data_IF_888717375363
#
_entry.id   IF_888717375363
#
_cell.length_a   1.000
_cell.length_b   1.000
_cell.length_c   1.000
_cell.angle_alpha   90.00
_cell.angle_beta   90.00
_cell.angle_gamma   90.00
#
_symmetry.space_group_name_H-M   'P 1'
#
loop_
_entity.id
_entity.type
_entity.pdbx_description
1 polymer ?
#
# COMPACT_ATOMS: atom_id res chain seq x y z
N UNK A 1 -20.82 -6.02 -35.50
CA UNK A 1 -20.27 -7.53 -35.10
C UNK A 1 -20.69 -8.03 -34.47
N UNK A 2 -21.66 -8.97 -34.72
CA UNK A 2 -22.31 -9.45 -33.23
C UNK A 2 -21.41 -10.39 -32.97
N UNK A 3 -20.83 -10.14 -31.51
CA UNK A 3 -20.34 -10.99 -30.79
C UNK A 3 -20.91 -11.90 -30.08
N UNK A 4 -21.22 -12.91 -30.37
CA UNK A 4 -21.87 -14.33 -29.78
C UNK A 4 -21.35 -14.24 -28.75
N UNK A 5 -22.03 -14.31 -27.65
CA UNK A 5 -21.15 -14.15 -25.84
C UNK A 5 -20.48 -16.00 -26.39
N UNK A 6 -19.00 -15.81 -25.99
CA UNK A 6 -18.72 -17.57 -25.63
C UNK A 6 -19.45 -18.28 -24.49
N UNK A 7 -19.65 -19.66 -24.77
CA UNK A 7 -20.47 -20.32 -24.06
C UNK A 7 -19.03 -20.49 -22.64
N UNK A 8 -19.58 -21.17 -21.55
CA UNK A 8 -18.31 -20.96 -20.24
C UNK A 8 -17.42 -22.92 -21.36
N UNK A 9 -18.50 -23.59 -22.11
CA UNK A 9 -17.61 -24.64 -23.29
C UNK A 9 -16.01 -24.52 -23.96
N UNK A 10 -16.64 -23.22 -24.53
CA UNK A 10 -15.87 -22.46 -25.77
C UNK A 10 -14.28 -22.23 -25.27
N UNK A 11 -13.84 -22.12 -23.59
CA UNK A 11 -12.76 -21.85 -23.28
C UNK A 11 -12.08 -22.78 -23.45
N UNK A 12 -10.74 -23.33 -23.72
CA UNK A 12 -9.94 -24.13 -23.80
C UNK A 12 -9.05 -24.54 -22.38
N UNK A 13 -8.98 -25.74 -22.10
CA UNK A 13 -8.25 -26.70 -20.87
C UNK A 13 -7.35 -25.67 -20.36
N UNK A 14 -6.53 -25.24 -21.34
CA UNK A 14 -5.35 -24.47 -20.51
C UNK A 14 -5.77 -22.93 -20.18
N UNK A 15 -6.87 -22.19 -20.09
CA UNK A 15 -7.31 -21.22 -19.47
C UNK A 15 -8.29 -21.22 -18.52
N UNK A 16 -8.43 -22.26 -18.12
CA UNK A 16 -9.43 -22.86 -16.88
C UNK A 16 -8.24 -23.58 -16.13
N UNK A 17 -6.81 -24.20 -16.32
CA UNK A 17 -5.97 -24.13 -15.60
C UNK A 17 -5.17 -22.87 -15.13
N UNK A 18 -4.94 -21.88 -16.39
CA UNK A 18 -4.44 -20.76 -15.60
C UNK A 18 -5.45 -19.80 -14.70
N UNK A 19 -6.80 -20.01 -14.75
CA UNK A 19 -7.23 -19.44 -13.87
C UNK A 19 -7.48 -19.98 -12.44
N UNK A 20 -7.68 -21.35 -12.86
CA UNK A 20 -7.72 -21.52 -11.50
C UNK A 20 -6.18 -22.06 -10.95
N UNK A 21 -5.33 -22.28 -11.13
CA UNK A 21 -3.77 -22.84 -10.56
C UNK A 21 -3.30 -21.31 -10.01
N UNK A 22 -3.59 -20.53 -11.03
CA UNK A 22 -3.19 -18.88 -10.41
C UNK A 22 -3.76 -18.42 -9.57
N UNK A 23 -4.86 -18.67 -9.47
CA UNK A 23 -5.88 -17.99 -8.58
C UNK A 23 -5.97 -18.35 -7.71
N UNK A 24 -5.66 -19.93 -7.07
CA UNK A 24 -5.47 -20.76 -5.98
C UNK A 24 -3.88 -20.81 -5.34
N UNK A 25 -3.03 -20.18 -6.25
CA UNK A 25 -1.71 -20.25 -5.44
C UNK A 25 -1.62 -18.55 -5.76
N UNK A 26 -2.32 -17.95 -5.78
CA UNK A 26 -2.39 -16.11 -5.42
C UNK A 26 -3.03 -15.99 -4.25
N UNK A 27 -4.13 -16.48 -3.91
CA UNK A 27 -4.70 -16.73 -2.83
C UNK A 27 -3.73 -17.58 -1.25
N UNK A 28 -3.09 -18.43 -2.16
CA UNK A 28 -2.45 -19.43 -0.42
C UNK A 28 -1.20 -18.21 -0.48
N UNK A 29 -0.57 -17.29 -1.33
CA UNK A 29 0.27 -16.58 -1.36
C UNK A 29 0.37 -15.25 -0.45
N UNK A 30 -1.05 -15.28 -0.55
CA UNK A 30 -1.45 -13.71 0.23
C UNK A 30 -2.21 -14.23 1.72
N UNK A 31 -2.96 -15.34 1.64
CA UNK A 31 -3.96 -16.04 2.47
C UNK A 31 -3.59 -17.06 3.85
N UNK A 32 -3.10 -17.53 2.72
CA UNK A 32 -2.88 -19.19 3.83
C UNK A 32 -1.85 -19.27 4.49
N UNK A 33 -1.94 -19.10 5.80
CA UNK A 33 -0.82 -19.09 6.84
C UNK A 33 -0.13 -20.81 6.61
N UNK A 34 1.31 -20.76 6.69
CA UNK A 34 1.88 -22.19 7.50
C UNK A 34 3.12 -21.59 8.19
N UNK A 35 3.60 -22.68 8.97
CA UNK A 35 4.58 -22.45 9.71
C UNK A 35 5.87 -22.92 8.69
N UNK A 36 7.03 -22.03 8.79
CA UNK A 36 8.57 -22.24 8.70
C UNK A 36 9.50 -22.91 10.04
N UNK A 37 10.35 -23.37 10.35
CA UNK A 37 10.86 -23.72 11.38
C UNK A 37 12.15 -22.76 11.34
N UNK A 38 12.44 -22.30 12.46
CA UNK A 38 14.01 -21.41 12.14
C UNK A 38 14.87 -21.82 11.21
N UNK A 39 14.96 -21.12 10.59
CA UNK A 39 16.53 -21.19 9.18
C UNK A 39 17.51 -20.12 9.62
N UNK A 40 19.05 -20.72 8.64
CA UNK A 40 19.83 -20.25 8.87
C UNK A 40 20.90 -20.27 7.33
N UNK A 41 20.94 -19.73 6.74
CA UNK A 41 21.79 -18.94 5.76
C UNK A 41 23.05 -19.26 5.93
N UNK A 42 24.46 -19.83 5.55
CA UNK A 42 25.48 -19.51 5.53
C UNK A 42 26.48 -19.77 4.36
N UNK A 43 27.39 -18.79 4.17
CA UNK A 43 28.04 -18.55 2.99
C UNK A 43 29.78 -18.90 3.07
N UNK A 44 30.14 -19.70 3.17
CA UNK A 44 31.19 -19.99 4.12
C UNK A 44 31.28 -19.74 5.82
N UNK A 45 32.26 -19.03 5.70
CA UNK A 45 32.43 -18.50 7.88
C UNK A 45 31.16 -17.58 8.03
N UNK A 46 30.59 -17.44 6.85
CA UNK A 46 29.45 -16.07 6.78
C UNK A 46 27.99 -16.29 7.28
N UNK A 47 27.75 -16.01 8.24
CA UNK A 47 25.90 -15.76 8.23
C UNK A 47 25.14 -14.81 7.57
N UNK A 48 24.55 -15.47 6.21
CA UNK A 48 23.88 -14.47 5.21
C UNK A 48 22.57 -13.71 5.79
N UNK A 49 22.02 -14.61 6.56
CA UNK A 49 20.67 -14.79 7.03
C UNK A 49 20.31 -15.42 8.54
N UNK A 50 19.31 -15.03 9.33
CA UNK A 50 18.43 -16.26 10.06
C UNK A 50 17.86 -15.33 9.96
N UNK A 51 16.49 -16.31 9.90
CA UNK A 51 14.79 -16.32 10.31
C UNK A 51 14.56 -16.94 11.09
N UNK A 52 14.04 -16.41 12.29
CA UNK A 52 12.95 -17.22 13.54
C UNK A 52 11.77 -17.91 12.97
N UNK A 53 11.60 -19.07 13.43
CA UNK A 53 10.69 -19.76 13.40
C UNK A 53 9.40 -19.06 13.63
N UNK A 54 8.14 -18.67 12.25
CA UNK A 54 7.13 -18.15 12.35
C UNK A 54 6.29 -18.70 11.80
N UNK A 55 4.48 -18.46 12.01
CA UNK A 55 3.57 -18.81 11.21
C UNK A 55 3.11 -17.88 10.53
N UNK A 56 3.02 -17.95 8.88
CA UNK A 56 3.30 -16.47 8.46
C UNK A 56 2.56 -16.96 6.87
N UNK A 57 2.26 -15.82 5.79
CA UNK A 57 1.78 -16.04 4.96
C UNK A 57 3.17 -15.84 4.08
N UNK A 58 3.02 -17.01 2.67
CA UNK A 58 4.22 -16.77 1.69
C UNK A 58 4.78 -15.58 1.16
N UNK A 59 4.32 -14.33 0.91
CA UNK A 59 4.78 -13.56 0.65
C UNK A 59 5.09 -12.73 1.75
N UNK A 60 5.04 -12.74 3.41
CA UNK A 60 5.73 -12.58 4.51
C UNK A 60 7.00 -13.01 4.61
N UNK A 61 7.02 -14.59 4.23
CA UNK A 61 8.03 -15.25 4.74
C UNK A 61 9.17 -15.20 3.35
N UNK A 62 8.76 -15.11 2.27
CA UNK A 62 10.02 -14.28 1.31
C UNK A 62 10.24 -12.94 1.42
N UNK A 63 9.49 -11.45 2.35
CA UNK A 63 9.89 -10.58 2.86
C UNK A 63 10.72 -11.01 4.27
N UNK A 64 10.57 -11.84 5.12
CA UNK A 64 11.59 -11.95 6.43
C UNK A 64 12.56 -12.85 5.29
N UNK A 65 12.47 -13.13 4.73
CA UNK A 65 14.00 -14.34 4.07
C UNK A 65 14.81 -12.54 3.54
N UNK A 66 14.18 -12.19 2.67
CA UNK A 66 14.98 -11.17 1.72
C UNK A 66 15.55 -9.95 2.49
N UNK A 67 14.95 -9.68 4.00
CA UNK A 67 15.15 -8.48 4.85
C UNK A 67 16.73 -9.67 5.93
N UNK A 68 16.10 -10.69 5.86
CA UNK A 68 17.22 -11.51 7.14
C UNK A 68 18.81 -11.42 5.91
N UNK A 69 18.93 -11.82 4.43
CA UNK A 69 19.77 -11.80 3.57
C UNK A 69 20.49 -10.92 3.44
N UNK A 70 19.38 -9.34 3.36
CA UNK A 70 19.79 -8.23 2.45
C UNK A 70 20.52 -7.13 3.47
N UNK A 71 19.76 -7.41 4.65
CA UNK A 71 19.81 -6.12 6.31
C UNK A 71 20.30 -6.47 7.09
N UNK A 72 19.57 -7.73 8.16
CA UNK A 72 19.90 -8.21 9.28
C UNK A 72 21.22 -8.99 9.29
N UNK A 73 21.69 -9.67 8.47
CA UNK A 73 22.99 -10.29 8.23
C UNK A 73 24.19 -9.66 8.09
N UNK A 74 24.96 -10.47 7.95
CA UNK A 74 26.62 -9.84 7.54
C UNK A 74 26.45 -8.90 6.81
N UNK A 75 25.49 -8.78 5.35
CA UNK A 75 25.69 -8.22 4.08
C UNK A 75 24.60 -6.83 4.00
N UNK A 76 24.95 -5.82 4.73
CA UNK A 76 23.70 -4.55 5.14
C UNK A 76 23.76 -4.13 3.50
N UNK A 77 23.12 -5.06 2.47
CA UNK A 77 22.99 -4.26 1.11
C UNK A 77 21.62 -3.22 1.05
N UNK A 78 20.87 -3.11 1.57
CA UNK A 78 19.61 -2.79 1.70
C UNK A 78 19.72 -0.99 1.79
N UNK A 79 20.45 -0.62 3.00
CA UNK A 79 20.45 0.56 2.52
C UNK A 79 21.15 1.52 1.19
N UNK A 80 22.19 0.49 0.55
CA UNK A 80 22.57 0.93 -0.75
C UNK A 80 21.57 0.70 -1.66
N UNK A 81 20.64 -0.31 -1.59
CA UNK A 81 19.36 -0.49 -2.56
C UNK A 81 18.09 0.81 -2.46
N UNK A 82 18.07 1.29 -1.37
CA UNK A 82 17.10 2.35 -0.60
C UNK A 82 17.69 3.81 -1.54
N UNK A 83 18.81 3.67 -1.07
CA UNK A 83 19.78 5.28 -1.95
C UNK A 83 20.01 4.96 -3.19
N UNK A 84 20.36 4.04 -3.93
CA UNK A 84 20.41 3.53 -5.50
C UNK A 84 18.46 4.09 -6.39
N UNK A 85 17.63 3.26 -5.35
CA UNK A 85 15.87 3.67 -5.78
C UNK A 85 15.63 5.32 -5.76
N UNK A 86 16.76 6.26 -4.73
CA UNK A 86 16.72 7.74 -4.77
C UNK A 86 17.29 8.23 -5.26
N UNK A 87 18.30 7.80 -6.24
CA UNK A 87 18.99 8.26 -7.05
C UNK A 87 18.39 8.30 -8.28
N UNK A 88 17.60 6.91 -8.83
CA UNK A 88 16.44 7.15 -9.88
C UNK A 88 15.27 8.20 -9.97
N UNK A 89 14.88 8.08 -8.26
CA UNK A 89 13.65 9.32 -7.98
C UNK A 89 14.14 10.61 -8.98
N UNK A 90 16.03 11.17 -8.36
CA UNK A 90 16.10 12.35 -8.85
C UNK A 90 16.42 12.20 -10.38
N UNK A 91 16.63 11.08 -10.65
CA UNK A 91 16.87 11.43 -12.29
C UNK A 91 15.38 11.02 -12.98
N UNK A 92 14.20 10.69 -12.45
CA UNK A 92 13.10 10.80 -13.11
C UNK A 92 12.57 12.22 -13.00
N UNK A 93 12.95 13.01 -11.89
CA UNK A 93 12.88 14.43 -11.90
C UNK A 93 13.08 15.43 -12.90
N UNK A 94 13.96 14.86 -13.01
CA UNK A 94 15.02 15.86 -13.66
C UNK A 94 15.62 15.43 -15.50
N UNK A 95 15.07 14.39 -15.75
CA UNK A 95 15.84 13.69 -16.85
C UNK A 95 14.66 13.10 -17.58
N UNK A 96 13.81 12.33 -16.98
CA UNK A 96 13.22 11.11 -17.88
C UNK A 96 11.90 11.73 -17.66
N UNK A 97 11.07 12.62 -16.63
CA UNK A 97 9.25 13.11 -16.50
C UNK A 97 9.89 14.88 -15.95
N UNK A 98 10.68 15.52 -16.54
CA UNK A 98 11.03 17.19 -15.89
C UNK A 98 9.27 17.64 -15.68
N UNK A 99 8.59 17.49 -16.78
CA UNK A 99 7.57 18.67 -17.31
C UNK A 99 6.64 18.16 -16.78
N UNK A 100 6.58 16.48 -15.73
CA UNK A 100 5.56 16.01 -14.93
C UNK A 100 5.74 17.10 -14.01
N UNK A 101 6.47 17.47 -13.26
CA UNK A 101 6.94 17.85 -11.74
C UNK A 101 7.25 19.19 -11.65
N UNK A 102 7.66 19.64 -13.05
CA UNK A 102 8.02 21.30 -12.90
C UNK A 102 6.99 22.37 -13.84
N UNK A 103 6.79 21.98 -14.42
CA UNK A 103 5.53 22.29 -15.45
C UNK A 103 4.16 22.03 -15.12
N UNK A 104 3.49 21.51 -14.37
CA UNK A 104 2.19 20.97 -14.22
C UNK A 104 1.34 21.39 -12.87
N UNK A 105 1.76 21.66 -12.20
CA UNK A 105 1.35 22.83 -10.76
C UNK A 105 2.32 23.13 -10.15
N UNK A 106 2.27 24.33 -9.43
CA UNK A 106 2.53 24.67 -8.41
C UNK A 106 3.12 23.66 -7.24
N UNK A 107 1.80 22.69 -7.35
CA UNK A 107 2.26 22.05 -5.70
C UNK A 107 2.75 20.96 -6.03
N UNK A 108 3.48 20.38 -7.48
CA UNK A 108 3.94 19.19 -8.14
C UNK A 108 5.44 20.05 -7.96
N UNK A 109 5.66 21.35 -8.32
CA UNK A 109 7.34 21.72 -7.81
C UNK A 109 7.47 21.88 -6.48
N UNK A 110 6.51 22.17 -5.53
CA UNK A 110 6.46 21.84 -3.99
C UNK A 110 7.30 20.09 -3.87
N UNK A 111 6.32 19.34 -4.05
CA UNK A 111 6.77 17.61 -3.86
C UNK A 111 8.09 17.39 -4.78
N UNK A 112 8.42 18.31 -5.86
CA UNK A 112 9.25 18.03 -6.32
C UNK A 112 10.74 18.10 -4.96
N UNK A 113 10.43 19.78 -4.78
CA UNK A 113 11.77 20.14 -3.92
C UNK A 113 11.89 18.94 -2.46
N UNK A 114 10.69 18.80 -2.43
CA UNK A 114 10.44 17.66 -0.76
C UNK A 114 11.39 16.43 -1.35
N UNK A 115 11.20 16.19 -2.50
CA UNK A 115 11.85 14.52 -2.51
C UNK A 115 13.59 14.95 -3.04
N UNK A 116 13.72 15.84 -3.27
CA UNK A 116 15.47 16.69 -3.40
C UNK A 116 15.83 16.47 -1.81
N UNK A 117 14.74 16.85 -0.97
CA UNK A 117 15.78 17.53 0.62
C UNK A 117 15.55 15.92 0.93
N UNK A 118 14.50 15.16 0.35
CA UNK A 118 14.53 13.54 1.23
C UNK A 118 15.76 12.88 0.59
N UNK A 119 15.96 13.04 -0.83
CA UNK A 119 17.08 12.62 -1.33
C UNK A 119 18.60 12.70 -0.58
N UNK A 120 18.63 14.37 0.06
CA UNK A 120 20.07 14.10 0.73
C UNK A 120 19.84 13.86 2.02
N UNK A 121 18.83 13.67 2.70
CA UNK A 121 18.57 13.02 3.83
C UNK A 121 19.11 12.09 4.09
N UNK A 122 18.19 10.89 2.66
CA UNK A 122 18.96 9.50 2.32
C UNK A 122 20.41 9.67 2.24
N UNK A 123 21.08 10.06 1.66
CA UNK A 123 22.24 10.24 1.40
C UNK A 123 23.18 10.39 2.53
N UNK A 124 23.03 11.60 3.38
CA UNK A 124 23.92 11.61 4.51
C UNK A 124 23.89 10.19 5.46
N UNK A 125 22.39 9.73 5.37
CA UNK A 125 22.22 8.49 6.12
C UNK A 125 22.81 7.52 5.70
N UNK A 126 23.01 7.08 4.62
CA UNK A 126 23.81 5.82 3.82
C UNK A 126 25.24 6.16 4.04
N UNK A 127 25.82 7.43 3.97
CA UNK A 127 27.13 7.33 4.50
C UNK A 127 27.15 7.21 5.73
N UNK A 128 26.10 7.81 6.54
CA UNK A 128 26.36 7.64 8.18
C UNK A 128 26.43 6.22 8.40
N UNK A 129 25.82 5.28 8.15
CA UNK A 129 25.60 3.78 8.48
C UNK A 129 26.80 3.30 7.69
N UNK A 130 27.68 3.55 6.45
CA UNK A 130 28.86 3.06 6.32
C UNK A 130 30.26 3.13 6.64
N UNK A 131 30.35 4.96 7.13
CA UNK A 131 31.20 5.11 7.29
C UNK A 131 31.37 5.75 8.71
N UNK A 132 30.10 5.93 9.36
CA UNK A 132 30.27 6.65 10.59
C UNK A 132 30.70 7.87 10.82
N UNK A 133 30.14 8.23 9.86
CA UNK A 133 30.43 10.21 9.61
C UNK A 133 29.11 11.34 9.46
N UNK A 134 29.10 12.47 9.73
CA UNK A 134 28.00 12.79 9.61
C UNK A 134 28.21 14.78 9.74
N UNK A 135 28.17 15.41 9.38
CA UNK A 135 28.38 16.81 9.65
C UNK A 135 27.69 17.29 10.97
N UNK A 136 28.35 18.38 11.64
CA UNK A 136 28.12 18.15 12.98
C UNK A 136 26.72 19.32 13.45
N UNK A 137 26.26 19.76 11.70
CA UNK A 137 24.89 20.41 11.69
C UNK A 137 23.94 19.65 11.64
N UNK A 138 24.06 18.23 11.46
CA UNK A 138 23.05 17.14 11.30
C UNK A 138 23.09 16.34 12.72
N UNK A 139 23.57 16.65 13.76
CA UNK A 139 23.75 15.81 14.57
C UNK A 139 22.30 15.39 15.35
N UNK A 140 21.01 16.56 15.28
CA UNK A 140 19.92 15.56 15.56
C UNK A 140 19.32 14.99 14.75
N UNK A 141 19.84 14.06 13.73
CA UNK A 141 19.14 13.57 12.71
C UNK A 141 19.93 12.23 13.05
N UNK A 142 21.47 12.34 13.62
CA UNK A 142 21.78 10.92 13.91
C UNK A 142 22.43 10.86 15.33
N UNK A 143 21.96 11.90 15.99
CA UNK A 143 22.30 11.11 17.96
C UNK A 143 20.59 10.66 18.32
N UNK A 144 20.96 9.54 19.51
CA UNK A 144 19.23 8.97 20.10
C UNK A 144 18.20 9.71 20.49
N UNK A 145 17.36 9.15 20.23
CA UNK A 145 15.93 10.32 20.71
C UNK A 145 15.30 8.90 21.43
N UNK A 146 14.82 9.63 22.74
CA UNK A 146 14.40 8.77 24.04
C UNK A 146 12.88 8.66 23.34
N UNK A 147 12.24 8.73 22.50
CA UNK A 147 10.81 8.80 22.51
C UNK A 147 10.84 7.80 20.89
N UNK A 148 12.12 7.26 20.35
CA UNK A 148 12.23 6.43 19.65
C UNK A 148 13.18 5.42 20.35
N UNK A 149 12.82 5.00 21.36
CA UNK A 149 14.06 4.09 22.04
C UNK A 149 15.11 4.02 22.54
N UNK A 150 15.66 5.35 21.83
CA UNK A 150 17.37 5.63 22.04
C UNK A 150 18.20 5.77 20.58
N UNK A 151 17.07 5.26 19.77
CA UNK A 151 17.46 5.68 18.34
C UNK A 151 17.31 6.84 17.85
N UNK A 152 18.89 6.98 16.50
CA UNK A 152 18.21 8.48 16.00
C UNK A 152 17.23 8.39 15.02
N UNK A 153 16.79 9.73 14.56
CA UNK A 153 15.86 9.58 13.63
C UNK A 153 16.13 8.79 12.01
N UNK A 154 17.17 8.74 12.04
CA UNK A 154 17.58 8.49 10.17
C UNK A 154 17.55 7.17 10.40
N UNK A 155 18.07 6.69 11.59
CA UNK A 155 18.32 4.59 12.01
C UNK A 155 17.34 4.60 11.77
N UNK A 156 16.24 5.03 12.65
CA UNK A 156 14.97 4.56 12.86
C UNK A 156 14.16 4.60 11.89
N UNK A 157 13.97 5.60 10.81
CA UNK A 157 13.18 5.87 9.50
C UNK A 157 13.89 4.60 8.29
N UNK A 158 15.55 4.43 8.77
CA UNK A 158 15.94 3.01 7.52
C UNK A 158 15.53 1.60 8.14
N UNK A 159 15.16 1.35 9.59
CA UNK A 159 15.07 0.26 9.80
C UNK A 159 13.62 -0.08 9.66
N UNK A 160 12.49 0.93 9.76
CA UNK A 160 11.28 0.55 10.01
C UNK A 160 10.76 0.66 9.08
N UNK A 161 11.06 2.01 7.91
CA UNK A 161 9.78 2.34 7.18
C UNK A 161 11.12 1.63 5.75
N UNK A 162 12.04 2.85 5.63
CA UNK A 162 12.52 2.87 3.95
C UNK A 162 13.19 1.24 3.75
N UNK A 163 13.67 0.44 4.40
CA UNK A 163 13.97 -1.29 4.16
C UNK A 163 12.91 -2.00 4.17
N UNK A 164 11.49 -1.74 4.83
CA UNK A 164 10.58 -2.52 5.22
C UNK A 164 9.89 -2.05 3.84
N UNK A 165 9.76 -1.24 3.45
CA UNK A 165 9.11 -0.34 2.01
C UNK A 165 9.46 -1.33 1.17
N UNK A 166 11.08 -1.02 0.53
CA UNK A 166 11.47 -1.39 -0.46
C UNK A 166 11.73 -2.96 -0.53
N UNK A 167 11.63 -3.81 0.61
CA UNK A 167 11.25 -5.24 0.32
C UNK A 167 9.85 -5.58 0.27
N UNK A 168 9.28 -5.09 1.20
CA UNK A 168 8.14 -5.79 1.19
C UNK A 168 6.66 -5.55 -0.15
N UNK A 169 7.49 -4.25 -0.98
CA UNK A 169 6.06 -3.84 -2.19
C UNK A 169 7.23 -4.79 -2.97
N UNK A 170 8.18 -4.71 -3.44
CA UNK A 170 8.62 -5.63 -4.43
C UNK A 170 8.59 -7.17 -4.25
N UNK A 171 8.53 -7.77 -2.88
CA UNK A 171 8.40 -9.13 -2.52
C UNK A 171 6.65 -9.61 -2.56
N UNK A 172 5.65 -8.67 -2.36
CA UNK A 172 4.35 -8.72 -2.71
C UNK A 172 3.69 -8.45 -4.54
N UNK A 173 4.96 -7.55 -4.67
CA UNK A 173 4.65 -7.44 -6.30
C UNK A 173 5.14 -8.81 -7.49
N UNK A 174 5.76 -9.59 -7.20
CA UNK A 174 6.59 -10.71 -7.12
C UNK A 174 5.24 -11.75 -7.60
N UNK A 175 4.54 -11.54 -6.68
CA UNK A 175 3.26 -12.78 -6.55
C UNK A 175 1.79 -12.18 -6.74
N UNK A 176 2.05 -11.08 -7.28
CA UNK A 176 0.65 -10.20 -7.29
C UNK A 176 0.21 -10.67 -8.80
N UNK A 177 0.74 -10.88 -9.92
CA UNK A 177 0.01 -11.22 -10.94
C UNK A 177 -0.39 -12.65 -11.01
N UNK A 178 -0.42 -13.83 -9.93
CA UNK A 178 -1.29 -14.31 -9.39
C UNK A 178 -2.53 -14.37 -8.77
N UNK A 179 -2.79 -12.78 -8.47
CA UNK A 179 -3.58 -12.77 -7.55
C UNK A 179 -4.70 -12.03 -8.52
N UNK A 180 -4.01 -10.74 -9.26
CA UNK A 180 -4.48 -10.03 -9.76
C UNK A 180 -4.99 -10.59 -11.29
N UNK A 181 -4.02 -10.61 -12.11
CA UNK A 181 -3.98 -10.72 -13.39
C UNK A 181 -4.87 -12.11 -14.15
N UNK A 182 -5.28 -12.70 -13.82
CA UNK A 182 -5.45 -14.20 -14.12
C UNK A 182 -6.63 -14.42 -14.12
N UNK A 183 -7.96 -13.60 -13.64
CA UNK A 183 -9.07 -13.42 -13.81
C UNK A 183 -10.11 -13.31 -12.11
N UNK A 184 -9.15 -13.59 -11.08
CA UNK A 184 -10.13 -13.62 -10.10
C UNK A 184 -10.21 -12.30 -9.48
N UNK A 185 -9.96 -11.42 -9.94
CA UNK A 185 -10.33 -9.92 -9.38
C UNK A 185 -11.60 -9.75 -10.05
N UNK A 186 -11.74 -10.08 -12.03
CA UNK A 186 -12.95 -10.01 -12.44
C UNK A 186 -13.74 -10.45 -12.29
N UNK A 187 -13.69 -12.28 -11.55
CA UNK A 187 -14.56 -13.11 -10.92
C UNK A 187 -15.48 -12.20 -9.69
N UNK A 188 -14.17 -12.13 -8.95
CA UNK A 188 -14.89 -11.39 -7.75
C UNK A 188 -15.64 -10.18 -7.76
N UNK A 189 -15.19 -8.90 -8.38
CA UNK A 189 -15.99 -7.94 -9.37
C UNK A 189 -17.30 -8.03 -9.84
N UNK A 190 -17.33 -8.95 -10.52
CA UNK A 190 -18.67 -9.41 -11.09
C UNK A 190 -19.72 -9.73 -10.19
N UNK A 191 -18.91 -10.55 -9.01
CA UNK A 191 -20.08 -11.20 -8.22
C UNK A 191 -20.95 -9.87 -7.19
N UNK A 192 -20.12 -8.90 -7.02
CA UNK A 192 -20.23 -7.36 -6.13
C UNK A 192 -20.94 -6.68 -6.40
N UNK A 193 -21.26 -6.91 -8.05
CA UNK A 193 -21.85 -5.66 -9.14
C UNK A 193 -22.69 -5.14 -8.45
N UNK A 194 -23.78 -6.18 -7.80
CA UNK A 194 -25.06 -6.23 -7.74
C UNK A 194 -25.32 -5.36 -6.40
N UNK A 195 -24.07 -5.18 -5.88
CA UNK A 195 -24.29 -4.89 -4.46
C UNK A 195 -23.42 -3.58 -4.37
N UNK A 196 -22.92 -3.01 -5.05
CA UNK A 196 -22.61 -1.40 -5.94
C UNK A 196 -23.06 0.01 -5.78
N UNK A 197 -24.49 -0.74 -6.79
CA UNK A 197 -25.74 0.57 -6.61
C UNK A 197 -26.06 1.21 -5.86
N UNK A 198 -27.43 -0.12 -5.17
CA UNK A 198 -27.95 0.20 -4.08
C UNK A 198 -27.20 0.06 -2.59
N UNK A 199 -25.90 0.23 -2.01
CA UNK A 199 -25.20 0.23 -0.72
C UNK A 199 -24.16 0.96 -1.55
N UNK A 200 -23.20 1.19 -2.56
CA UNK A 200 -22.17 2.41 -2.32
C UNK A 200 -22.89 3.61 -3.38
N UNK A 201 -24.09 3.68 -4.30
CA UNK A 201 -24.37 4.42 -4.99
C UNK A 201 -23.32 4.81 -6.50
N UNK A 202 -22.70 3.54 -6.44
CA UNK A 202 -21.80 3.37 -7.70
C UNK A 202 -21.87 2.46 -8.78
N UNK A 203 -21.14 2.37 -10.02
CA UNK A 203 -21.88 1.50 -11.10
C UNK A 203 -21.26 0.39 -10.55
N UNK A 204 -21.35 -1.29 -11.16
CA UNK A 204 -21.09 -2.48 -10.68
C UNK A 204 -19.57 -2.51 -11.18
N UNK A 205 -18.56 -1.87 -12.19
CA UNK A 205 -18.02 -1.79 -12.84
C UNK A 205 -16.71 -1.13 -11.92
N UNK A 206 -16.95 -0.70 -11.15
CA UNK A 206 -16.46 0.36 -9.51
C UNK A 206 -15.60 -0.88 -8.70
N UNK A 207 -16.45 -1.91 -8.49
CA UNK A 207 -15.75 -3.09 -7.72
C UNK A 207 -14.93 -3.80 -8.54
N UNK A 208 -14.44 -4.13 -9.61
CA UNK A 208 -13.85 -5.12 -10.22
C UNK A 208 -12.15 -3.88 -9.89
N UNK A 209 -12.68 -2.36 -9.98
CA UNK A 209 -11.33 -1.48 -10.20
C UNK A 209 -11.32 -1.09 -8.65
N UNK A 210 -12.36 -1.07 -7.99
CA UNK A 210 -11.47 -1.04 -6.14
C UNK A 210 -10.97 -2.45 -6.02
N UNK A 211 -11.52 -3.32 -6.42
CA UNK A 211 -10.51 -4.78 -5.78
C UNK A 211 -9.40 -5.07 -6.73
N UNK A 212 -9.16 -4.33 -8.10
CA UNK A 212 -7.86 -4.18 -8.69
C UNK A 212 -6.88 -3.07 -7.96
N UNK A 213 -7.18 -2.09 -7.35
CA UNK A 213 -6.99 -0.97 -6.55
C UNK A 213 -5.90 -1.73 -5.62
N UNK A 214 -6.92 -1.84 -4.62
CA UNK A 214 -6.65 -2.54 -3.51
C UNK A 214 -5.48 -3.72 -3.36
N UNK A 215 -6.37 -4.74 -4.02
CA UNK A 215 -4.76 -5.67 -4.52
C UNK A 215 -4.01 -5.86 -5.25
N UNK A 216 -3.92 -4.73 -5.89
CA UNK A 216 -3.05 -4.25 -7.14
C UNK A 216 -1.82 -3.39 -7.12
N UNK A 217 -2.25 -2.40 -7.60
CA UNK A 217 -1.60 -1.25 -7.81
C UNK A 217 -2.26 0.36 -7.96
N UNK A 218 -2.74 0.76 -7.14
CA UNK A 218 -3.47 2.32 -6.67
C UNK A 218 -3.47 2.80 -8.35
N UNK A 219 -2.24 3.29 -8.75
CA UNK A 219 -2.20 3.72 -10.12
C UNK A 219 -2.67 3.66 -11.17
N UNK A 220 -3.02 1.79 -11.37
CA UNK A 220 -3.79 1.37 -12.34
C UNK A 220 -4.75 1.64 -11.98
N UNK A 221 -5.89 1.53 -10.95
CA UNK A 221 -6.69 1.88 -10.38
C UNK A 221 -7.44 3.29 -11.30
N UNK A 222 -6.37 4.53 -10.83
CA UNK A 222 -6.44 5.79 -11.13
C UNK A 222 -6.55 5.86 -12.83
N UNK A 223 -6.01 5.30 -13.48
CA UNK A 223 -5.75 5.15 -14.79
C UNK A 223 -7.27 4.48 -15.20
N UNK A 224 -7.29 2.95 -14.70
CA UNK A 224 -8.55 2.68 -14.70
C UNK A 224 -9.95 3.76 -14.91
N UNK A 225 -9.76 4.41 -13.63
CA UNK A 225 -10.66 5.26 -13.31
C UNK A 225 -11.13 6.41 -14.36
N UNK A 226 -10.09 7.12 -14.52
CA UNK A 226 -10.30 8.15 -15.72
C UNK A 226 -10.27 7.87 -16.87
N UNK A 227 -9.96 6.63 -17.62
CA UNK A 227 -9.94 6.10 -18.51
C UNK A 227 -11.92 5.96 -18.77
N UNK A 228 -12.70 5.13 -18.04
CA UNK A 228 -13.86 5.00 -18.11
C UNK A 228 -14.59 6.35 -17.70
N UNK A 229 -14.23 7.55 -17.01
CA UNK A 229 -14.98 8.88 -17.22
C UNK A 229 -14.70 9.27 -18.22
N UNK A 230 -13.60 9.63 -19.16
CA UNK A 230 -13.22 9.66 -20.42
C UNK A 230 -14.03 9.61 -21.53
N UNK A 231 -14.40 7.51 -21.35
CA UNK A 231 -15.45 7.34 -22.26
C UNK A 231 -16.84 7.08 -22.02
N UNK A 232 -17.20 7.97 -21.10
CA UNK A 232 -18.59 8.04 -20.64
C UNK A 232 -19.40 7.09 -19.76
N UNK A 233 -18.55 6.26 -19.25
CA UNK A 233 -19.09 4.95 -18.61
C UNK A 233 -19.14 5.09 -16.95
N UNK A 234 -18.66 6.39 -16.85
CA UNK A 234 -18.74 6.84 -15.55
C UNK A 234 -19.05 8.30 -15.24
N UNK A 235 -19.85 8.99 -14.23
CA UNK A 235 -19.99 10.53 -13.60
C UNK A 235 -18.63 10.75 -13.38
N UNK A 236 -18.75 12.17 -13.03
CA UNK A 236 -17.56 12.71 -12.22
C UNK A 236 -17.87 12.65 -10.99
N UNK A 237 -18.63 12.59 -10.26
CA UNK A 237 -18.97 11.79 -8.80
C UNK A 237 -18.32 10.80 -8.87
N UNK A 238 -18.89 9.36 -9.44
CA UNK A 238 -18.68 8.08 -9.69
C UNK A 238 -17.01 8.24 -9.29
N UNK A 239 -16.75 8.71 -10.68
CA UNK A 239 -15.16 8.72 -10.56
C UNK A 239 -14.17 9.30 -9.27
N UNK A 240 -14.49 10.36 -8.83
CA UNK A 240 -14.12 11.77 -7.79
C UNK A 240 -14.41 9.84 -6.37
N UNK A 241 -15.46 9.35 -6.10
CA UNK A 241 -15.75 8.58 -5.01
C UNK A 241 -14.91 7.61 -5.14
N UNK A 242 -14.59 6.76 -6.15
CA UNK A 242 -13.97 5.72 -6.23
C UNK A 242 -12.65 5.88 -6.25
N UNK A 243 -12.05 7.08 -6.44
CA UNK A 243 -10.73 7.98 -6.57
C UNK A 243 -10.64 8.16 -5.08
N UNK A 244 -11.10 8.47 -4.21
CA UNK A 244 -10.92 8.74 -3.02
C UNK A 244 -11.26 7.97 -1.76
N UNK A 245 -12.13 7.49 -2.10
CA UNK A 245 -12.59 6.29 -1.27
C UNK A 245 -12.48 4.92 -1.02
N UNK A 246 -12.49 3.96 -2.82
CA UNK A 246 -12.29 3.23 -2.91
C UNK A 246 -11.09 2.30 -3.45
N UNK A 247 -10.34 3.51 -3.78
CA UNK A 247 -8.78 3.39 -3.99
C UNK A 247 -8.01 3.52 -3.17
N UNK A 248 -7.68 2.50 -2.08
CA UNK A 248 -6.75 2.65 -1.10
C UNK A 248 -5.34 2.60 -1.70
N UNK A 249 -4.40 2.40 -0.24
CA UNK A 249 -3.01 1.52 -0.39
C UNK A 249 -3.06 -0.11 -0.72
N UNK A 250 -2.36 -0.45 -1.69
CA UNK A 250 -2.10 -1.29 -2.48
C UNK A 250 -1.42 -2.69 -1.20
N UNK A 251 -1.72 -3.80 -1.28
CA UNK A 251 -2.00 -5.30 -0.54
C UNK A 251 -0.34 -5.13 -0.17
N UNK A 252 0.90 -5.26 -1.05
CA UNK A 252 2.21 -4.57 -0.81
C UNK A 252 2.55 -3.36 0.07
N UNK A 253 1.81 -2.66 -0.15
CA UNK A 253 1.99 -1.32 1.03
C UNK A 253 1.59 -1.82 2.80
N UNK A 254 -0.01 -2.53 2.26
CA UNK A 254 -0.58 -3.00 3.74
C UNK A 254 0.52 -3.87 4.46
N UNK A 255 1.22 -4.70 3.50
CA UNK A 255 2.16 -5.79 3.78
C UNK A 255 3.20 -4.85 4.90
N UNK A 256 3.68 -3.91 4.34
CA UNK A 256 4.52 -2.98 4.93
C UNK A 256 4.21 -2.72 6.10
N UNK A 257 3.00 -2.20 6.11
CA UNK A 257 2.33 -1.31 7.77
C UNK A 257 2.24 -2.41 8.59
N UNK A 258 2.00 -3.90 8.36
CA UNK A 258 1.50 -4.58 9.15
C UNK A 258 3.41 -5.46 9.79
N UNK A 259 4.32 -5.14 8.69
CA UNK A 259 5.49 -5.37 9.26
C UNK A 259 5.97 -4.74 10.27
N UNK A 260 5.66 -3.20 10.01
CA UNK A 260 6.34 -2.29 10.68
C UNK A 260 5.58 -2.03 12.19
N UNK A 261 4.18 -2.21 12.26
CA UNK A 261 3.52 -2.25 13.65
C UNK A 261 3.73 -3.97 13.99
N UNK A 262 4.19 -4.86 13.28
CA UNK A 262 3.97 -6.07 14.14
C UNK A 262 2.89 -6.90 13.95
N UNK A 263 2.07 -6.65 13.19
CA UNK A 263 1.20 -7.66 12.79
C UNK A 263 1.18 -8.73 12.40
N UNK A 264 2.80 -8.98 11.54
CA UNK A 264 2.95 -10.12 11.06
C UNK A 264 3.54 -11.27 11.70
N UNK A 265 3.67 -10.64 13.02
CA UNK A 265 4.23 -11.63 13.70
C UNK A 265 3.25 -12.46 14.77
N UNK A 266 3.67 -13.72 15.22
CA UNK A 266 2.23 -14.47 15.81
C UNK A 266 1.66 -13.95 16.76
N UNK A 267 0.10 -14.54 16.69
CA UNK A 267 -1.15 -13.85 17.06
C UNK A 267 -1.81 -14.74 17.67
N UNK A 268 -3.25 -14.77 16.89
CA UNK A 268 -4.51 -15.56 17.52
C UNK A 268 -4.10 -16.73 16.84
N UNK A 269 -4.33 -17.90 18.26
CA UNK A 269 -3.92 -19.25 17.77
C UNK A 269 -2.48 -19.51 16.89
N UNK A 270 -1.38 -18.88 17.44
CA UNK A 270 0.28 -19.21 16.42
C UNK A 270 -0.47 -18.45 15.11
N UNK A 271 -1.29 -17.99 14.61
CA UNK A 271 -0.71 -17.61 13.30
C UNK A 271 -0.67 -15.62 13.04
N UNK A 272 -0.08 -15.40 12.34
CA UNK A 272 -0.14 -14.16 12.18
C UNK A 272 -1.17 -13.05 12.18
N UNK A 273 -1.11 -11.60 12.76
CA UNK A 273 -2.84 -11.09 12.29
C UNK A 273 -2.67 -10.48 11.09
N UNK A 274 -1.85 -11.11 10.02
CA UNK A 274 -2.08 -10.49 8.67
C UNK A 274 -3.63 -10.23 8.07
N UNK A 275 -4.16 -11.54 8.11
CA UNK A 275 -5.14 -11.55 7.56
C UNK A 275 -6.28 -11.08 8.11
N UNK A 276 -6.34 -11.55 9.52
CA UNK A 276 -7.58 -10.37 10.29
C UNK A 276 -7.18 -9.18 9.92
N UNK A 277 -6.39 -8.31 10.29
CA UNK A 277 -5.47 -6.88 9.63
C UNK A 277 -6.01 -6.55 8.33
N UNK A 278 -5.71 -7.97 7.34
CA UNK A 278 -6.38 -7.06 5.98
C UNK A 278 -7.69 -7.06 5.70
N UNK A 279 -8.51 -8.01 6.38
CA UNK A 279 -10.02 -8.04 6.37
C UNK A 279 -10.27 -6.68 7.11
N UNK A 280 -10.09 -6.33 8.21
CA UNK A 280 -10.46 -4.98 8.74
C UNK A 280 -9.94 -4.04 8.25
N UNK A 281 -9.13 -3.66 7.37
CA UNK A 281 -8.79 -2.50 7.05
C UNK A 281 -10.05 -2.24 5.07
N UNK A 282 -9.64 -3.60 4.89
CA UNK A 282 -10.18 -3.57 3.41
C UNK A 282 -11.89 -3.44 4.19
N UNK A 283 -12.61 -3.93 5.36
CA UNK A 283 -14.27 -3.52 5.43
C UNK A 283 -14.39 -1.97 6.01
N UNK A 284 -13.07 -1.44 6.90
CA UNK A 284 -13.13 -0.04 6.93
C UNK A 284 -13.17 0.68 5.61
N UNK A 285 -12.12 0.21 4.73
CA UNK A 285 -12.57 0.82 3.51
C UNK A 285 -14.20 1.33 2.39
N UNK A 286 -14.58 0.25 2.87
CA UNK A 286 -15.60 -0.52 2.27
C UNK A 286 -16.80 0.96 3.35
N UNK A 287 -16.60 0.96 4.70
CA UNK A 287 -17.68 1.66 5.75
C UNK A 287 -17.32 3.24 5.13
N UNK A 288 -15.90 3.73 5.37
CA UNK A 288 -16.00 4.83 5.12
C UNK A 288 -16.27 5.26 3.94
N UNK A 289 -16.31 4.51 2.42
CA UNK A 289 -17.05 4.92 0.95
C UNK A 289 -18.81 4.82 1.51
N UNK A 290 -19.17 4.03 2.13
CA UNK A 290 -20.48 3.97 2.41
C UNK A 290 -20.84 5.32 2.93
N UNK A 291 -20.39 6.15 3.99
CA UNK A 291 -20.37 7.07 4.44
C UNK A 291 -20.01 8.14 3.91
N UNK A 292 -19.07 8.47 3.30
CA UNK A 292 -18.69 9.53 2.58
C UNK A 292 -19.15 9.74 1.51
N UNK A 293 -19.95 8.90 0.69
CA UNK A 293 -20.83 8.80 -0.65
C UNK A 293 -22.06 9.46 -0.25
N UNK A 294 -22.57 9.86 0.98
CA UNK A 294 -23.49 10.30 1.36
C UNK A 294 -23.38 12.00 2.05
N UNK A 295 -22.18 11.96 2.29
CA UNK A 295 -21.75 13.38 3.40
C UNK A 295 -20.86 14.61 2.34
N UNK A 296 -21.14 15.56 2.83
CA UNK A 296 -20.42 16.23 1.93
C UNK A 296 -18.78 16.10 1.91
N UNK A 297 -18.09 16.62 0.92
CA UNK A 297 -17.76 17.21 0.17
C UNK A 297 -18.38 15.67 -1.14
N UNK A 298 -18.42 14.68 -0.38
CA UNK A 298 -18.53 14.23 -2.14
C UNK A 298 -19.55 13.94 -2.45
N UNK A 299 -21.14 14.08 -1.67
CA UNK A 299 -22.23 13.88 -1.79
C UNK A 299 -22.68 15.24 -2.84
N UNK A 300 -21.70 16.71 -2.90
CA UNK A 300 -21.77 17.62 -3.62
C UNK A 300 -21.10 17.59 -5.17
N UNK A 301 -20.37 16.94 -5.20
CA UNK A 301 -19.84 16.67 -6.63
C UNK A 301 -20.87 16.48 -7.81
N UNK A 302 -20.96 17.13 -9.09
CA UNK A 302 -21.75 16.78 -10.40
C UNK A 302 -22.20 15.76 -10.63
N UNK A 303 -23.08 14.92 -10.49
CA UNK A 303 -23.47 13.80 -11.33
C UNK A 303 -23.63 14.03 -12.76
N UNK A 304 -22.37 14.56 -13.65
CA UNK A 304 -21.89 14.57 -14.93
C UNK A 304 -21.02 13.65 -15.78
N UNK A 305 -21.15 13.68 -16.84
CA UNK A 305 -20.56 12.57 -17.64
C UNK A 305 -19.47 13.64 -18.34
N UNK A 306 -18.26 13.20 -18.74
CA UNK A 306 -17.40 14.07 -19.60
C UNK A 306 -17.82 14.68 -20.68
N UNK A 307 -17.61 15.92 -20.87
CA UNK A 307 -17.82 16.80 -21.85
C UNK A 307 -17.84 16.18 -23.22
N UNK A 308 -18.89 16.14 -24.56
CA UNK A 308 -18.76 16.06 -25.34
C UNK A 308 -18.84 14.66 -25.65
N UNK A 309 -18.86 13.87 -24.90
CA UNK A 309 -19.09 11.87 -25.12
C UNK A 309 -19.99 11.18 -24.90
N UNK A 310 -20.92 10.67 -25.57
CA UNK A 310 -21.86 9.62 -25.21
C UNK A 310 -22.02 9.46 -24.47
N UNK A 311 -23.01 9.22 -23.30
CA UNK A 311 -22.72 8.56 -21.81
C UNK A 311 -23.51 7.10 -22.30
N UNK A 312 -22.45 6.16 -21.80
CA UNK A 312 -22.55 5.02 -21.50
C UNK A 312 -23.05 3.98 -20.31
N UNK A 313 -23.77 4.09 -19.64
CA UNK A 313 -24.26 3.96 -18.27
C UNK A 313 -23.86 2.28 -18.40
N UNK A 314 -23.43 1.55 -17.30
CA UNK A 314 -23.35 0.14 -17.22
C UNK A 314 -25.06 -0.23 -16.90
N UNK A 315 -25.22 -1.29 -18.07
CA UNK A 315 -26.26 -1.88 -17.37
C UNK A 315 -26.80 -3.05 -16.75
N UNK A 316 -27.82 -2.98 -16.00
CA UNK A 316 -28.12 -4.03 -14.78
C UNK A 316 -27.86 -5.64 -15.27
N UNK A 317 -26.96 -6.00 -15.06
CA UNK A 317 -27.10 -7.98 -15.23
C UNK A 317 -27.77 -8.35 -14.43
N UNK A 318 -29.29 -9.30 -15.32
CA UNK A 318 -30.13 -9.33 -14.90
C UNK A 318 -30.33 -10.64 -14.59
N UNK A 319 -30.00 -11.82 -15.00
CA UNK A 319 -29.39 -13.23 -15.00
C UNK A 319 -28.39 -13.53 -15.12
N UNK A 320 -28.20 -14.74 -14.32
CA UNK A 320 -26.43 -15.95 -14.56
C UNK A 320 -25.35 -14.72 -14.01
N UNK A 321 -25.11 -14.38 -12.56
CA UNK A 321 -24.38 -13.38 -12.50
C UNK A 321 -23.07 -14.70 -12.18
N UNK A 322 -23.06 -16.19 -11.24
CA UNK A 322 -21.96 -16.64 -11.36
C UNK A 322 -21.42 -16.99 -13.02
N UNK A 323 -22.34 -17.06 -13.83
CA UNK A 323 -21.74 -17.34 -14.74
C UNK A 323 -21.33 -16.48 -15.89
N UNK A 324 -21.81 -15.15 -15.67
CA UNK A 324 -21.24 -14.01 -15.93
C UNK A 324 -19.95 -13.83 -15.56
N UNK A 325 -19.82 -13.93 -14.30
CA UNK A 325 -18.61 -13.87 -13.25
C UNK A 325 -17.07 -14.49 -13.71
N UNK A 326 -17.74 -16.01 -13.90
CA UNK A 326 -16.35 -16.98 -14.70
C UNK A 326 -16.37 -16.45 -16.19
N UNK A 327 -17.31 -16.25 -16.79
CA UNK A 327 -17.08 -15.79 -17.83
C UNK A 327 -16.05 -14.21 -18.67
N UNK A 328 -16.15 -13.86 -17.46
CA UNK A 328 -15.21 -12.35 -17.47
C UNK A 328 -13.90 -13.17 -16.84
N UNK A 329 -13.81 -13.99 -15.54
CA UNK A 329 -12.56 -14.56 -14.80
C UNK A 329 -12.16 -15.40 -16.19
N UNK A 330 -12.37 -16.02 -16.89
CA UNK A 330 -11.77 -16.90 -18.02
C UNK A 330 -11.34 -16.08 -18.86
N UNK A 331 -12.60 -15.07 -19.70
CA UNK A 331 -11.83 -13.87 -20.42
C UNK A 331 -10.58 -13.37 -20.26
N UNK A 332 -10.09 -12.87 -18.93
CA UNK A 332 -8.94 -12.24 -18.74
C UNK A 332 -7.72 -13.14 -18.40
N UNK A 333 -8.15 -14.33 -18.24
CA UNK A 333 -6.95 -15.74 -18.20
C UNK A 333 -6.90 -15.85 -19.30
N UNK A 334 -7.89 -16.33 -20.31
CA UNK A 334 -7.30 -16.31 -21.57
C UNK A 334 -6.38 -15.17 -22.40
N UNK A 335 -6.90 -13.88 -22.36
CA UNK A 335 -6.09 -12.92 -22.70
C UNK A 335 -5.12 -12.39 -22.46
N UNK A 336 -4.64 -12.85 -21.33
CA UNK A 336 -3.48 -12.11 -20.46
C UNK A 336 -2.24 -12.86 -20.86
N UNK A 337 -1.16 -11.92 -21.22
CA UNK A 337 -0.21 -12.25 -21.16
C UNK A 337 0.86 -13.47 -20.56
N UNK A 338 2.00 -13.51 -20.76
CA UNK A 338 2.15 -15.10 -19.30
C UNK A 338 3.40 -14.28 -18.19
N UNK A 339 2.91 -15.55 -17.48
CA UNK A 339 3.44 -15.02 -16.32
C UNK A 339 4.56 -14.36 -15.97
N UNK A 340 5.45 -14.74 -16.56
CA UNK A 340 7.01 -14.14 -16.64
C UNK A 340 6.97 -12.53 -17.24
N UNK A 341 6.47 -12.56 -18.08
CA UNK A 341 5.94 -11.16 -18.76
C UNK A 341 5.46 -10.14 -17.88
N UNK A 342 4.47 -10.48 -17.17
CA UNK A 342 3.46 -9.67 -16.28
C UNK A 342 4.21 -9.70 -14.94
N UNK A 343 4.75 -10.78 -14.75
CA UNK A 343 6.18 -10.28 -13.56
C UNK A 343 6.91 -8.77 -13.77
N UNK A 344 7.63 -8.98 -15.04
CA UNK A 344 8.68 -8.28 -15.17
C UNK A 344 7.93 -6.82 -15.24
N UNK A 345 6.88 -6.46 -16.16
CA UNK A 345 6.07 -5.50 -15.93
C UNK A 345 5.95 -4.86 -14.59
N UNK A 346 5.45 -5.57 -13.79
CA UNK A 346 4.77 -5.15 -12.37
C UNK A 346 6.11 -4.77 -11.55
N UNK A 347 6.57 -5.73 -11.66
CA UNK A 347 8.13 -5.04 -11.41
C UNK A 347 8.84 -3.89 -11.63
N UNK A 348 8.65 -3.33 -12.43
CA UNK A 348 9.50 -2.37 -13.69
C UNK A 348 8.51 -1.37 -12.69
N UNK A 349 6.66 -1.99 -13.01
CA UNK A 349 5.71 -0.03 -12.12
C UNK A 349 6.22 0.03 -10.99
N UNK A 350 6.88 -1.62 -9.97
CA UNK A 350 6.93 -1.07 -8.53
C UNK A 350 8.43 -0.41 -8.00
N UNK A 351 9.16 -0.54 -9.30
CA UNK A 351 10.65 0.03 -9.06
C UNK A 351 10.14 1.95 -9.27
N UNK A 352 9.33 1.81 -10.46
CA UNK A 352 9.01 3.20 -10.64
C UNK A 352 8.32 3.81 -9.22
N UNK A 353 7.32 3.39 -8.59
CA UNK A 353 6.56 3.90 -7.38
C UNK A 353 7.13 3.81 -6.20
N UNK A 354 8.36 2.87 -6.25
CA UNK A 354 9.41 3.11 -5.65
C UNK A 354 10.44 4.21 -5.05
N UNK A 355 10.81 4.33 -6.20
CA UNK A 355 11.29 5.84 -6.83
C UNK A 355 10.90 6.95 -6.42
N UNK A 356 9.64 7.10 -6.59
CA UNK A 356 8.84 8.43 -6.08
C UNK A 356 8.74 8.33 -4.61
N UNK A 357 8.02 6.94 -3.93
CA UNK A 357 8.00 6.64 -2.53
C UNK A 357 9.14 7.33 -1.77
N UNK A 358 10.43 6.54 -2.12
CA UNK A 358 11.33 6.46 -1.18
C UNK A 358 12.18 7.72 -0.58
N UNK A 359 12.50 8.92 -1.58
CA UNK A 359 12.45 9.98 -1.24
C UNK A 359 11.64 10.74 -1.06
N UNK A 360 10.64 11.05 -1.41
CA UNK A 360 9.29 11.65 0.00
C UNK A 360 9.15 10.72 1.37
N UNK A 361 9.17 9.76 1.34
CA UNK A 361 8.89 9.05 2.34
C UNK A 361 10.06 9.57 3.65
N UNK A 362 11.35 9.08 3.23
CA UNK A 362 12.45 9.92 3.84
C UNK A 362 12.09 11.58 4.11
N UNK A 363 11.22 12.02 3.12
CA UNK A 363 11.41 13.90 4.11
C UNK A 363 10.12 13.61 4.91
N UNK A 364 9.06 13.27 4.15
CA UNK A 364 7.59 13.18 4.83
C UNK A 364 7.92 12.40 6.73
N UNK A 365 8.37 11.52 6.53
CA UNK A 365 8.61 10.51 7.64
C UNK A 365 9.67 11.38 8.67
N UNK A 366 10.61 11.71 8.11
CA UNK A 366 11.75 12.52 9.09
C UNK A 366 10.66 14.04 9.56
N UNK A 367 10.11 14.59 8.61
CA UNK A 367 9.54 15.97 9.59
C UNK A 367 8.52 15.57 9.97
N UNK A 368 7.52 14.43 10.13
CA UNK A 368 6.46 13.49 11.05
C UNK A 368 7.60 13.37 12.37
N UNK A 369 8.48 13.28 12.23
CA UNK A 369 9.29 12.22 13.38
C UNK A 369 9.43 13.17 14.50
N UNK A 370 10.25 14.56 13.36
CA UNK A 370 10.93 15.45 14.20
C UNK A 370 9.22 16.74 14.67
N UNK A 371 8.24 16.42 14.45
CA UNK A 371 7.25 17.04 14.62
C UNK A 371 7.05 16.45 16.23
N UNK A 372 6.84 15.14 16.20
CA UNK A 372 6.42 14.21 16.70
C UNK A 372 7.32 14.08 18.00
N UNK A 373 8.45 14.28 17.83
CA UNK A 373 9.78 13.79 19.04
C UNK A 373 10.06 15.44 20.03
N UNK A 374 10.01 16.59 18.78
CA UNK A 374 10.88 17.63 19.29
C UNK A 374 9.41 19.29 19.32
N UNK A 375 8.37 18.85 19.05
CA UNK A 375 7.14 20.16 19.26
C UNK A 375 5.99 19.05 19.98
N UNK A 376 5.66 19.73 20.38
CA UNK A 376 3.93 20.05 21.21
C UNK A 376 2.58 19.69 20.39
N UNK A 377 2.70 20.06 18.80
CA UNK A 377 1.80 20.44 17.72
C UNK A 377 1.06 19.31 17.94
N UNK A 378 1.93 18.28 17.57
CA UNK A 378 0.84 16.65 16.92
C UNK A 378 0.10 16.39 18.28
N UNK A 379 0.25 16.89 19.70
CA UNK A 379 -0.24 16.36 20.44
C UNK A 379 -1.16 17.39 21.19
N UNK A 380 -0.85 18.49 20.86
CA UNK A 380 -2.06 19.25 20.74
C UNK A 380 -3.02 19.07 20.17
N UNK A 381 -2.81 18.95 18.66
CA UNK A 381 -4.04 18.89 17.52
C UNK A 381 -4.77 17.71 18.20
N UNK A 382 -3.72 16.60 18.59
CA UNK A 382 -4.14 14.89 19.04
C UNK A 382 -5.12 14.89 19.98
N UNK A 383 -5.38 16.20 20.86
CA UNK A 383 -6.27 16.66 21.71
C UNK A 383 -7.88 16.43 21.41
N UNK A 384 -8.15 17.12 20.29
CA UNK A 384 -9.63 16.63 19.06
C UNK A 384 -9.65 15.48 18.80
N UNK A 385 -8.84 14.44 19.00
CA UNK A 385 -9.15 12.93 18.78
C UNK A 385 -9.35 12.17 20.07
N UNK A 386 -9.09 12.54 21.23
CA UNK A 386 -8.81 12.13 22.66
C UNK A 386 -10.26 11.73 22.61
N UNK A 387 -11.41 12.74 23.12
CA UNK A 387 -12.68 12.25 23.36
C UNK A 387 -13.12 10.90 22.48
N UNK A 388 -12.46 10.58 20.94
CA UNK A 388 -12.97 9.74 20.58
C UNK A 388 -12.32 8.60 20.65
N UNK A 389 -11.09 8.19 21.22
CA UNK A 389 -10.25 7.28 21.53
C UNK A 389 -10.62 6.81 22.94
N UNK A 390 -10.94 8.53 23.89
CA UNK A 390 -11.84 7.51 25.06
C UNK A 390 -13.23 6.92 25.05
N UNK A 391 -13.69 7.40 24.38
CA UNK A 391 -15.13 6.49 23.92
C UNK A 391 -14.76 4.79 23.63
N UNK A 392 -13.79 4.06 22.92
CA UNK A 392 -13.27 3.46 22.61
C UNK A 392 -12.31 2.70 23.33
N UNK A 393 -12.23 3.41 24.56
CA UNK A 393 -11.59 2.68 26.13
C UNK A 393 -9.88 2.60 26.23
N UNK A 394 -9.52 3.10 25.47
CA UNK A 394 -8.05 4.00 25.57
C UNK A 394 -7.98 5.03 26.49
N UNK A 395 -6.76 4.50 27.48
CA UNK A 395 -6.29 5.26 28.39
C UNK A 395 -5.11 5.36 29.07
N UNK A 396 -4.36 7.05 29.63
CA UNK A 396 -3.41 6.88 29.62
C UNK A 396 -2.28 7.06 27.90
N UNK A 397 -1.16 6.23 28.10
CA UNK A 397 -0.06 6.58 27.45
C UNK A 397 -0.62 5.89 25.89
N UNK A 398 -1.47 5.03 26.32
CA UNK A 398 -2.05 4.33 24.43
C UNK A 398 -3.16 5.09 23.86
N UNK A 399 -3.75 6.40 25.08
CA UNK A 399 -4.77 7.19 24.17
C UNK A 399 -4.28 8.38 23.85
N UNK A 400 -3.05 9.07 24.22
CA UNK A 400 -1.89 9.80 23.66
C UNK A 400 -1.50 9.62 22.50
N UNK A 401 -0.82 8.24 22.22
CA UNK A 401 -0.49 7.42 21.16
C UNK A 401 -1.29 7.70 20.32
N UNK A 402 -2.31 6.93 19.97
CA UNK A 402 -4.00 6.59 19.58
C UNK A 402 -4.17 8.56 18.81
N UNK A 403 -4.21 9.24 19.77
CA UNK A 403 -4.56 10.48 19.35
C UNK A 403 -3.59 11.53 18.27
N UNK A 404 -2.57 11.44 18.48
CA UNK A 404 -1.03 11.84 18.07
C UNK A 404 -0.78 10.96 16.29
N UNK A 405 -1.24 9.26 16.70
CA UNK A 405 -0.89 8.51 15.47
C UNK A 405 -1.79 9.38 14.74
N UNK A 406 -3.48 9.65 14.70
CA UNK A 406 -4.24 10.38 14.06
C UNK A 406 -4.07 11.20 13.17
N UNK A 407 -3.46 12.22 14.15
CA UNK A 407 -3.19 13.48 13.37
C UNK A 407 -1.65 12.93 12.51
N UNK A 408 -0.90 12.34 13.12
CA UNK A 408 0.36 12.54 11.91
C UNK A 408 0.18 11.79 11.33
N UNK A 409 -1.40 10.95 10.84
CA UNK A 409 -1.25 9.93 9.85
C UNK A 409 -2.07 10.88 8.07
N UNK A 410 -2.54 11.97 8.64
CA UNK A 410 -2.86 13.19 7.82
C UNK A 410 -1.44 13.70 6.88
N UNK A 411 -0.37 13.53 7.70
CA UNK A 411 1.12 14.16 6.95
C UNK A 411 1.60 12.97 6.21
N UNK A 412 1.66 11.93 6.75
CA UNK A 412 2.57 10.61 6.36
C UNK A 412 2.06 9.27 6.58
N UNK A 413 1.45 8.67 6.18
CA UNK A 413 0.72 7.09 6.09
C UNK A 413 1.36 6.17 6.93
N UNK A 414 3.08 5.88 7.11
CA UNK A 414 3.46 5.13 7.95
C UNK A 414 4.13 5.27 9.55
N UNK A 415 4.16 7.07 9.28
CA UNK A 415 4.59 7.29 10.40
C UNK A 415 3.83 6.92 11.99
N UNK A 416 2.37 6.86 11.69
CA UNK A 416 1.73 6.35 12.72
C UNK A 416 1.29 4.74 13.00
N UNK A 417 2.24 4.17 12.16
CA UNK A 417 3.36 2.96 12.32
C UNK A 417 4.15 2.79 13.62
N UNK A 418 4.75 3.51 13.12
CA UNK A 418 6.18 3.71 13.80
C UNK A 418 6.17 3.92 15.28
N UNK A 419 5.16 4.93 15.81
CA UNK A 419 5.02 5.44 16.80
C UNK A 419 4.66 3.73 17.92
N UNK A 420 3.99 2.83 17.00
CA UNK A 420 4.11 1.48 18.01
C UNK A 420 5.16 0.21 17.30
N UNK A 421 6.29 0.89 16.66
CA UNK A 421 7.33 -0.10 16.39
C UNK A 421 8.21 -0.30 17.43
N UNK A 422 8.22 0.70 18.20
CA UNK A 422 8.91 0.45 19.51
C UNK A 422 7.94 0.66 20.80
N UNK A 423 8.22 0.04 22.14
CA UNK A 423 7.81 -0.43 22.92
C UNK A 423 6.86 -1.72 23.21
N UNK A 424 6.15 -1.94 24.09
CA UNK A 424 5.33 -2.60 24.44
C UNK A 424 3.90 -2.32 24.27
N UNK A 425 3.46 -2.51 23.08
CA UNK A 425 1.53 -1.76 22.79
C UNK A 425 0.98 -3.08 22.72
N UNK A 426 -0.30 -2.52 23.04
CA UNK A 426 -1.73 -3.03 23.04
C UNK A 426 -1.69 -3.75 21.63
N UNK A 427 -2.20 -4.99 21.60
CA UNK A 427 -2.73 -5.19 19.97
C UNK A 427 -3.81 -4.18 19.26
N UNK A 428 -4.57 -3.79 20.05
CA UNK A 428 -5.56 -3.27 19.89
C UNK A 428 -4.52 -1.89 19.12
N UNK A 429 -4.03 -1.22 19.66
CA UNK A 429 -3.16 -0.08 19.44
C UNK A 429 -2.94 0.15 18.36
N UNK A 430 -1.88 -1.42 17.72
CA UNK A 430 -1.12 -1.68 16.54
C UNK A 430 -1.89 -1.52 15.79
N UNK A 431 -3.42 -2.23 16.22
CA UNK A 431 -4.42 -2.57 14.53
C UNK A 431 -5.08 -0.97 14.18
N UNK A 432 -5.17 0.17 15.24
CA UNK A 432 -5.50 1.59 15.05
C UNK A 432 -4.60 1.95 14.53
N UNK A 433 -3.44 2.03 14.66
CA UNK A 433 -2.46 2.94 14.10
C UNK A 433 -2.01 2.13 12.58
N UNK A 434 -2.39 1.13 12.14
CA UNK A 434 -2.13 0.72 10.73
C UNK A 434 -3.46 0.94 10.40
N UNK A 435 -5.09 0.42 10.64
CA UNK A 435 -5.88 0.87 10.13
C UNK A 435 -6.55 2.55 9.77
N UNK A 436 -6.14 3.35 10.32
CA UNK A 436 -6.06 4.78 10.50
C UNK A 436 -5.52 5.81 9.33
N UNK A 437 -3.84 5.14 9.15
CA UNK A 437 -3.29 5.61 7.59
C UNK A 437 -3.86 5.39 6.19
N UNK A 438 -4.38 3.92 6.26
CA UNK A 438 -4.57 2.67 5.33
C UNK A 438 -6.55 3.48 4.82
N UNK A 439 -7.32 3.61 5.89
CA UNK A 439 -8.39 4.10 5.17
C UNK A 439 -8.16 6.20 4.99
N UNK A 440 -7.39 6.95 5.63
CA UNK A 440 -7.19 8.08 5.21
C UNK A 440 -6.82 7.93 3.80
N UNK A 441 -7.38 8.32 2.85
CA UNK A 441 -6.67 8.08 1.41
C UNK A 441 -5.93 9.29 1.09
N UNK A 442 -6.91 10.47 1.30
CA UNK A 442 -5.44 11.92 2.04
C UNK A 442 -5.18 12.42 2.72
N UNK A 443 -3.30 12.18 2.07
CA UNK A 443 -2.23 12.38 3.51
C UNK A 443 -1.48 13.59 2.29
N UNK A 444 -0.66 14.38 3.40
CA UNK A 444 0.29 15.09 2.17
C UNK A 444 1.49 14.52 1.57
N UNK A 445 1.72 13.88 1.82
CA UNK A 445 2.94 12.76 1.10
C UNK A 445 2.14 12.01 -0.22
N UNK A 446 0.98 12.04 -0.63
CA UNK A 446 0.15 11.71 -1.33
C UNK A 446 0.22 12.31 -2.75
N UNK A 447 0.04 13.43 -2.63
CA UNK A 447 0.01 14.59 -4.08
C UNK A 447 1.57 14.59 -4.89
#
# INVERSE_FOLDING_TARGET
MDGQMKTLSDYPVRTWIRFVLFSVFGVFAFFINFTLPTYQFTIGPWVWGKVAAQSNVLVSHFTNFLKAALYTGNFKAMPFVVWAIGVYSIVDLFVLRPNKFWHTAKVAAAFAVFKIIGFILLSFLVVNIYFGVYPGWMAWFFTGVDSLGGKSIGTFIMDNILVTICISIPAASLFLPLLVDYGLVEFVGVLVRSIMRPVFRLPGRAAVIMVSAFLGNFSVGHIAINDQYKQGRMTEREAVVIGTSMSTVSVGFLLALANITGLTNVGLWGKSYWNLYFWIAFLVTLLVTLVGVRIPPLNRVPDSYYEGVKPDPEQPVKKDLMKSALHEGLHQAQTQAHLGKRIAYIMKETIGVLGTVASGTAFFATFGVVLYSFTPIVEWLGYLFRPLFMLFGFRGEELTIASTGAVISLVEVTVPALLVAVGSWSMRLRFVLAVIPVSSIIFLASF
#
